data_IF_740608740417
#
_entry.id   IF_740608740417
#
_cell.length_a   1.000
_cell.length_b   1.000
_cell.length_c   1.000
_cell.angle_alpha   90.00
_cell.angle_beta   90.00
_cell.angle_gamma   90.00
#
_symmetry.space_group_name_H-M   'P 1'
#
loop_
_entity.id
_entity.type
_entity.pdbx_description
1 polymer ?
#
# COMPACT_ATOMS: atom_id res chain seq x y z
N UNK A 1 18.83 53.05 -12.27
CA UNK A 1 17.82 52.23 -11.28
C UNK A 1 16.35 52.50 -12.00
N UNK A 2 16.08 51.45 -12.43
CA UNK A 2 14.96 51.39 -13.43
C UNK A 2 13.92 49.92 -12.51
N UNK A 3 12.75 50.83 -11.73
CA UNK A 3 11.79 49.96 -10.83
C UNK A 3 11.20 48.91 -11.97
N UNK A 4 11.51 47.46 -11.55
CA UNK A 4 10.76 46.76 -12.17
C UNK A 4 9.76 46.55 -11.74
N UNK A 5 8.41 47.10 -12.15
CA UNK A 5 7.13 46.41 -11.38
C UNK A 5 6.83 45.29 -11.58
N UNK A 6 6.91 44.34 -10.46
CA UNK A 6 6.13 43.24 -11.03
C UNK A 6 4.70 43.56 -10.86
N UNK A 7 3.99 43.28 -11.63
CA UNK A 7 2.47 43.03 -11.62
C UNK A 7 1.83 41.97 -10.01
N UNK A 8 1.17 42.59 -9.08
CA UNK A 8 0.41 41.74 -8.58
C UNK A 8 0.12 40.84 -9.43
N UNK A 9 -0.20 39.38 -8.97
CA UNK A 9 -0.83 38.43 -9.31
C UNK A 9 -2.32 38.48 -9.00
N UNK A 10 -3.11 38.37 -9.99
CA UNK A 10 -4.52 38.63 -9.88
C UNK A 10 -5.02 37.59 -8.80
N UNK A 11 -5.49 37.72 -7.58
CA UNK A 11 -6.15 36.61 -6.76
C UNK A 11 -7.56 36.13 -7.99
N UNK A 12 -6.82 34.70 -7.94
CA UNK A 12 -7.87 34.38 -8.72
C UNK A 12 -9.25 33.91 -7.53
N UNK A 13 -10.33 34.52 -8.11
CA UNK A 13 -11.58 34.54 -7.53
C UNK A 13 -12.17 32.78 -6.64
N UNK A 14 -12.10 32.71 -5.70
CA UNK A 14 -11.94 31.27 -4.97
C UNK A 14 -13.41 30.80 -5.31
N UNK A 15 -13.93 30.12 -6.31
CA UNK A 15 -15.22 29.91 -6.35
C UNK A 15 -15.51 28.76 -5.23
N UNK A 16 -16.37 29.01 -4.61
CA UNK A 16 -17.05 28.41 -3.67
C UNK A 16 -18.26 27.81 -4.16
N UNK A 17 -19.05 26.62 -3.37
CA UNK A 17 -20.18 26.20 -3.38
C UNK A 17 -21.12 25.68 -2.33
N UNK A 18 -21.47 25.63 -2.05
CA UNK A 18 -22.48 25.03 -0.50
C UNK A 18 -22.95 23.38 -1.60
N UNK A 19 -22.97 22.39 -0.58
CA UNK A 19 -23.44 21.26 -0.79
C UNK A 19 -23.64 20.87 0.42
N UNK A 20 -25.05 19.88 0.23
CA UNK A 20 -25.75 18.91 1.10
C UNK A 20 -25.02 17.43 0.48
N UNK A 21 -24.43 16.69 1.61
CA UNK A 21 -23.60 15.72 1.38
C UNK A 21 -24.52 14.71 1.90
N UNK A 22 -24.10 13.59 0.61
CA UNK A 22 -25.47 12.46 1.35
C UNK A 22 -24.91 11.25 0.75
N UNK A 23 -23.24 11.08 0.91
CA UNK A 23 -22.88 9.89 0.73
C UNK A 23 -21.31 9.93 1.36
N UNK A 24 -20.68 8.64 1.14
CA UNK A 24 -19.54 8.93 1.27
C UNK A 24 -18.57 7.48 0.23
N UNK A 25 -17.55 8.19 -0.92
CA UNK A 25 -17.27 7.31 -1.59
C UNK A 25 -16.21 6.43 -0.37
N UNK A 26 -15.16 5.18 -1.68
CA UNK A 26 -14.73 4.57 -0.93
C UNK A 26 -13.09 5.07 -0.65
N UNK A 27 -12.93 6.58 -1.27
CA UNK A 27 -11.47 7.11 -0.64
C UNK A 27 -11.86 7.74 0.77
N UNK A 28 -13.26 8.17 1.01
CA UNK A 28 -13.49 8.86 2.30
C UNK A 28 -13.86 10.40 1.33
N UNK A 29 -14.24 10.59 1.06
CA UNK A 29 -14.99 11.78 -0.11
C UNK A 29 -16.16 12.01 0.15
N UNK A 30 -16.80 12.86 0.72
CA UNK A 30 -18.28 13.60 0.21
C UNK A 30 -18.49 13.46 -0.60
N UNK A 31 -19.67 12.41 -1.19
CA UNK A 31 -20.15 12.54 -2.16
C UNK A 31 -21.87 13.80 -2.03
N UNK A 32 -21.77 14.95 -3.16
CA UNK A 32 -23.18 15.80 -3.37
C UNK A 32 -23.59 15.35 -4.58
N UNK A 33 -24.55 16.11 -4.97
CA UNK A 33 -25.69 16.29 -6.07
C UNK A 33 -25.90 17.65 -6.50
N UNK A 34 -25.05 18.20 -7.14
CA UNK A 34 -25.62 20.03 -7.25
C UNK A 34 -26.13 20.02 -8.87
N UNK A 35 -27.02 20.27 -9.35
CA UNK A 35 -27.64 20.69 -10.92
C UNK A 35 -26.95 19.53 -11.36
N UNK A 36 -27.65 18.16 -10.91
CA UNK A 36 -27.42 16.61 -11.52
C UNK A 36 -26.01 16.28 -11.66
N UNK A 37 -24.71 16.92 -11.18
CA UNK A 37 -23.36 16.79 -11.63
C UNK A 37 -23.32 16.32 -9.90
N UNK A 38 -22.14 15.16 -10.07
CA UNK A 38 -21.62 14.83 -8.88
C UNK A 38 -20.56 15.20 -8.26
N UNK A 39 -19.84 15.89 -7.31
CA UNK A 39 -19.18 16.82 -6.35
C UNK A 39 -18.42 15.63 -5.05
N UNK A 40 -17.24 15.02 -5.50
CA UNK A 40 -16.26 14.71 -4.66
C UNK A 40 -15.56 15.47 -3.64
N UNK A 41 -15.96 15.27 -2.52
CA UNK A 41 -15.68 16.68 -1.32
C UNK A 41 -14.86 16.29 -0.46
N UNK A 42 -13.56 16.36 -0.17
CA UNK A 42 -12.55 16.31 1.10
C UNK A 42 -13.14 16.73 2.37
N UNK A 43 -12.97 16.48 3.43
CA UNK A 43 -12.95 16.79 4.49
C UNK A 43 -15.22 16.97 5.08
N UNK A 44 -15.56 15.70 3.86
CA UNK A 44 -17.00 16.27 4.68
C UNK A 44 -17.48 15.08 4.51
N UNK A 45 -18.34 14.56 5.45
CA UNK A 45 -19.24 13.13 6.17
C UNK A 45 -20.95 13.69 5.60
N UNK A 46 -21.49 12.36 5.27
CA UNK A 46 -22.77 12.17 5.28
C UNK A 46 -23.42 13.30 6.17
N UNK A 47 -24.63 14.05 5.62
CA UNK A 47 -25.74 14.94 6.50
C UNK A 47 -25.18 16.18 7.01
N UNK A 48 -23.83 16.32 6.37
CA UNK A 48 -23.07 17.64 6.66
C UNK A 48 -23.79 18.62 5.89
N UNK A 49 -23.99 20.02 6.09
CA UNK A 49 -24.11 21.16 5.07
C UNK A 49 -22.75 21.56 4.76
N UNK A 50 -22.15 22.50 4.01
CA UNK A 50 -20.51 22.33 3.64
C UNK A 50 -20.78 23.62 2.83
N UNK A 51 -19.79 24.39 3.20
CA UNK A 51 -19.36 25.83 1.98
C UNK A 51 -17.77 24.84 1.42
N UNK A 52 -17.93 25.10 0.43
CA UNK A 52 -16.23 24.09 -0.30
C UNK A 52 -15.75 24.92 -1.53
N UNK A 53 -14.53 24.70 -1.28
CA UNK A 53 -13.94 25.31 -2.27
C UNK A 53 -13.71 24.76 -3.50
N UNK A 54 -13.44 24.96 -4.48
CA UNK A 54 -13.42 24.54 -5.91
C UNK A 54 -12.15 23.72 -5.90
N UNK A 55 -11.64 22.66 -6.15
CA UNK A 55 -10.53 21.93 -6.39
C UNK A 55 -10.57 22.17 -7.95
N UNK A 56 -11.31 21.29 -9.02
CA UNK A 56 -11.63 20.86 -9.94
C UNK A 56 -12.84 21.14 -10.46
N UNK A 57 -13.15 21.69 -11.89
CA UNK A 57 -14.42 21.39 -12.19
C UNK A 57 -14.50 20.18 -13.66
N UNK A 58 -14.78 19.60 -13.74
CA UNK A 58 -15.53 18.79 -14.80
C UNK A 58 -16.91 18.61 -15.74
N UNK A 59 -17.06 18.91 -16.57
CA UNK A 59 -18.94 18.22 -17.53
C UNK A 59 -19.39 17.09 -16.28
N UNK A 60 -19.11 16.03 -15.79
CA UNK A 60 -19.61 14.89 -15.45
C UNK A 60 -19.54 15.16 -13.78
N UNK A 61 -18.54 15.44 -13.26
CA UNK A 61 -17.94 15.33 -11.97
C UNK A 61 -17.86 16.82 -11.97
N UNK A 62 -17.24 17.06 -10.42
CA UNK A 62 -16.16 18.18 -9.81
C UNK A 62 -15.67 17.28 -8.42
N UNK A 63 -14.41 18.26 -8.23
CA UNK A 63 -13.73 17.82 -7.12
C UNK A 63 -14.07 19.29 -5.97
N UNK A 64 -13.50 19.46 -4.74
CA UNK A 64 -14.21 20.18 -3.73
C UNK A 64 -13.33 19.71 -2.54
N UNK A 65 -13.29 20.97 -1.56
CA UNK A 65 -12.60 20.42 -0.22
C UNK A 65 -13.44 21.47 0.69
N UNK A 66 -14.07 21.07 1.58
CA UNK A 66 -15.10 21.42 2.64
C UNK A 66 -13.91 22.56 3.31
N UNK A 67 -14.49 23.58 3.77
CA UNK A 67 -13.96 24.95 4.72
C UNK A 67 -14.67 25.39 5.26
N UNK A 68 -16.26 25.02 5.33
CA UNK A 68 -17.17 25.79 6.44
C UNK A 68 -17.96 24.73 6.67
N UNK A 69 -18.64 24.40 7.85
CA UNK A 69 -19.56 23.62 7.88
C UNK A 69 -20.84 24.09 8.75
N UNK A 70 -21.92 24.62 7.70
CA UNK A 70 -23.03 24.92 7.92
C UNK A 70 -23.95 24.35 9.08
N UNK A 71 -23.61 22.78 9.23
CA UNK A 71 -24.02 21.82 9.40
C UNK A 71 -23.01 20.56 9.60
N UNK A 72 -22.72 20.26 10.58
CA UNK A 72 -21.69 19.03 11.23
C UNK A 72 -22.49 17.64 11.13
N UNK A 73 -21.62 16.98 11.22
CA UNK A 73 -22.18 15.46 11.26
C UNK A 73 -22.15 15.10 12.92
N UNK A 74 -22.93 14.67 13.92
CA UNK A 74 -22.97 14.06 14.93
C UNK A 74 -21.78 12.77 15.25
N UNK A 75 -21.58 12.21 13.76
CA UNK A 75 -20.79 11.23 13.85
C UNK A 75 -18.76 12.19 13.49
N UNK A 76 -19.20 13.18 13.29
CA UNK A 76 -17.77 13.41 12.66
C UNK A 76 -16.80 13.66 14.09
N UNK A 77 -15.42 13.13 13.69
CA UNK A 77 -14.27 12.69 14.31
C UNK A 77 -13.32 13.67 14.59
N UNK A 78 -12.76 14.27 15.52
CA UNK A 78 -11.70 14.96 15.73
C UNK A 78 -10.45 14.48 15.29
N UNK A 79 -9.57 14.88 14.34
CA UNK A 79 -8.64 14.01 14.05
C UNK A 79 -7.24 14.23 14.84
N UNK A 80 -7.17 12.01 14.98
CA UNK A 80 -5.89 11.99 16.30
C UNK A 80 -4.69 13.00 15.88
N UNK A 81 -4.33 13.08 14.67
CA UNK A 81 -2.87 13.26 14.33
C UNK A 81 -3.22 14.88 14.04
N UNK A 82 -2.19 15.62 14.96
CA UNK A 82 -2.26 16.74 14.64
C UNK A 82 -1.99 17.83 13.65
N UNK A 83 -1.14 16.59 12.55
CA UNK A 83 -0.57 16.66 11.17
C UNK A 83 -1.84 16.57 9.92
N UNK A 84 -3.31 15.99 10.24
CA UNK A 84 -4.10 15.55 9.74
C UNK A 84 -4.35 15.98 8.10
N UNK A 85 -4.42 17.51 8.99
CA UNK A 85 -5.23 18.62 7.67
C UNK A 85 -4.49 19.12 6.59
N UNK A 86 -3.08 18.42 6.54
CA UNK A 86 -1.98 19.26 5.79
C UNK A 86 -1.19 18.29 5.17
N UNK A 87 -1.15 17.08 5.75
CA UNK A 87 -0.13 15.80 5.46
C UNK A 87 -0.97 15.17 4.48
N UNK A 88 -0.34 14.38 3.20
CA UNK A 88 -0.91 14.35 2.17
C UNK A 88 -1.13 12.19 2.77
N UNK A 89 -0.78 12.05 3.85
CA UNK A 89 -0.88 10.55 4.00
C UNK A 89 -1.99 9.92 4.14
N UNK A 90 -2.97 10.66 5.21
CA UNK A 90 -4.47 10.10 5.69
C UNK A 90 -5.28 11.11 4.99
N UNK A 91 -6.48 10.81 4.71
CA UNK A 91 -7.60 10.93 4.54
C UNK A 91 -8.80 10.69 5.42
N UNK A 92 -9.08 10.50 5.93
CA UNK A 92 -10.19 9.70 6.86
C UNK A 92 -10.08 9.67 8.44
N UNK A 93 -8.87 10.51 8.95
CA UNK A 93 -9.16 10.74 10.64
C UNK A 93 -9.92 10.90 10.85
N UNK A 94 -10.95 12.11 9.85
CA UNK A 94 -12.31 12.85 10.69
C UNK A 94 -13.90 12.14 10.35
N UNK A 95 -13.88 10.70 10.22
CA UNK A 95 -14.72 9.99 10.08
C UNK A 95 -14.64 8.57 11.07
N UNK A 96 -15.75 8.46 11.05
CA UNK A 96 -15.85 6.63 12.36
C UNK A 96 -15.12 5.49 11.64
N UNK A 97 -14.03 4.98 12.11
CA UNK A 97 -13.39 3.76 11.02
C UNK A 97 -14.68 2.91 10.79
N UNK A 98 -16.10 2.24 11.51
CA UNK A 98 -16.90 1.63 10.79
C UNK A 98 -17.10 2.40 9.48
N UNK A 99 -17.50 3.65 9.29
CA UNK A 99 -17.96 4.51 8.19
C UNK A 99 -17.06 4.30 6.97
N UNK A 100 -15.91 4.00 7.13
CA UNK A 100 -15.10 3.98 5.90
C UNK A 100 -15.12 2.78 5.57
N UNK A 101 -14.62 1.68 6.64
CA UNK A 101 -14.85 0.48 6.07
C UNK A 101 -16.37 0.17 5.10
N UNK A 102 -18.04 0.89 5.63
CA UNK A 102 -18.79 0.17 5.03
C UNK A 102 -18.81 1.02 3.83
N UNK A 103 -18.37 1.94 3.61
CA UNK A 103 -18.15 2.83 2.62
C UNK A 103 -17.14 1.96 1.24
N UNK A 104 -15.90 0.83 1.84
CA UNK A 104 -15.01 0.69 1.09
C UNK A 104 -16.12 -1.09 0.65
N UNK A 105 -16.45 -1.78 1.97
CA UNK A 105 -17.08 -2.52 0.97
C UNK A 105 -17.87 -2.75 0.34
N UNK A 106 -19.05 -1.67 0.89
CA UNK A 106 -20.42 -1.33 -0.17
C UNK A 106 -19.60 -1.34 -1.69
N UNK A 107 -19.00 -0.35 -2.44
CA UNK A 107 -18.00 0.33 -3.20
C UNK A 107 -17.66 -0.86 -4.49
N UNK A 108 -17.12 -1.86 -3.75
CA UNK A 108 -16.64 -3.19 -4.26
C UNK A 108 -17.62 -3.75 -4.44
N UNK A 109 -18.59 -4.56 -3.70
CA UNK A 109 -19.36 -5.58 -3.53
C UNK A 109 -20.84 -5.05 -4.55
N UNK A 110 -20.94 -3.48 -4.78
CA UNK A 110 -21.96 -3.16 -5.52
C UNK A 110 -21.69 -3.81 -6.69
N UNK A 111 -20.22 -3.47 -6.91
CA UNK A 111 -19.44 -3.86 -8.56
C UNK A 111 -19.54 -5.05 -8.97
N UNK A 112 -18.93 -5.62 -8.23
CA UNK A 112 -19.17 -7.38 -7.96
C UNK A 112 -20.43 -8.02 -8.64
N UNK A 113 -21.21 -7.81 -8.16
CA UNK A 113 -22.46 -8.34 -7.69
C UNK A 113 -23.12 -7.89 -9.26
N UNK A 114 -23.09 -6.67 -10.16
CA UNK A 114 -23.43 -6.40 -11.30
C UNK A 114 -22.69 -7.68 -12.88
N UNK A 115 -21.88 -8.21 -12.00
CA UNK A 115 -21.05 -8.99 -13.09
C UNK A 115 -21.54 -10.64 -13.65
N UNK A 116 -22.72 -10.92 -12.14
CA UNK A 116 -23.08 -11.71 -12.11
C UNK A 116 -24.19 -12.23 -11.76
N UNK A 117 -25.38 -13.14 -12.04
CA UNK A 117 -26.56 -13.38 -11.77
C UNK A 117 -26.67 -14.52 -10.32
N UNK A 118 -25.78 -15.07 -10.27
CA UNK A 118 -25.64 -16.06 -8.71
C UNK A 118 -24.85 -15.36 -7.82
N UNK A 119 -25.89 -15.19 -6.76
CA UNK A 119 -25.51 -15.01 -5.33
C UNK A 119 -24.02 -15.03 -5.03
N UNK A 120 -22.90 -13.75 -4.98
CA UNK A 120 -21.57 -13.69 -4.15
C UNK A 120 -21.68 -13.97 -2.89
N UNK A 121 -20.99 -15.15 -2.79
CA UNK A 121 -20.67 -14.90 -0.76
C UNK A 121 -19.44 -14.14 -0.09
N UNK A 122 -19.95 -13.07 0.26
CA UNK A 122 -19.49 -11.85 0.51
C UNK A 122 -19.26 -12.12 1.78
N UNK A 123 -17.62 -11.85 2.31
CA UNK A 123 -17.17 -12.22 3.32
C UNK A 123 -16.76 -11.25 4.32
N UNK A 124 -16.74 -11.30 5.36
CA UNK A 124 -16.50 -9.94 6.79
C UNK A 124 -15.10 -9.34 6.59
N UNK A 125 -14.78 -7.98 6.47
CA UNK A 125 -13.77 -7.37 5.92
C UNK A 125 -13.00 -8.01 6.85
N UNK A 126 -11.99 -8.39 6.30
CA UNK A 126 -10.49 -8.70 6.96
C UNK A 126 -9.91 -7.34 7.72
N UNK A 127 -9.73 -7.26 8.51
CA UNK A 127 -9.53 -5.69 9.91
C UNK A 127 -8.64 -6.12 10.31
N UNK A 128 -8.29 -4.83 11.24
CA UNK A 128 -7.37 -5.00 12.06
C UNK A 128 -7.27 -3.69 12.89
N UNK A 129 -6.37 -3.45 13.85
CA UNK A 129 -5.97 -2.26 14.63
C UNK A 129 -6.30 -0.68 13.27
N UNK A 130 -6.86 0.26 13.69
CA UNK A 130 -6.61 1.06 12.72
C UNK A 130 -5.63 2.35 12.70
N UNK A 131 -4.56 2.02 14.45
CA UNK A 131 -3.42 2.71 14.11
C UNK A 131 -2.27 2.25 14.77
N UNK A 132 -1.22 2.76 14.84
CA UNK A 132 -0.03 1.96 14.96
C UNK A 132 0.17 0.67 13.97
N UNK A 133 -0.40 0.58 13.12
CA UNK A 133 0.07 -0.88 12.11
C UNK A 133 1.00 -0.65 11.26
N UNK A 134 1.27 0.56 10.35
CA UNK A 134 2.07 0.33 9.96
C UNK A 134 3.67 0.47 9.59
N UNK A 135 4.17 -0.17 9.73
CA UNK A 135 5.53 -0.89 10.05
C UNK A 135 6.90 -0.55 8.63
N UNK A 136 6.67 0.48 8.03
CA UNK A 136 7.05 1.13 7.05
C UNK A 136 6.91 2.64 6.74
N UNK A 137 8.18 3.61 6.81
CA UNK A 137 7.62 4.57 6.68
C UNK A 137 8.92 5.25 5.59
N UNK A 138 8.52 6.37 4.97
CA UNK A 138 9.88 6.91 4.20
C UNK A 138 9.61 8.24 4.40
N UNK A 139 10.39 8.75 5.06
CA UNK A 139 10.63 10.38 5.03
C UNK A 139 11.54 10.41 4.29
N UNK A 140 11.12 11.98 3.83
CA UNK A 140 12.02 13.22 3.29
C UNK A 140 12.56 14.07 4.09
N UNK A 141 13.72 13.90 3.61
CA UNK A 141 15.09 14.97 4.37
C UNK A 141 15.04 16.54 3.32
N UNK A 142 15.08 17.64 4.29
CA UNK A 142 14.97 18.90 3.66
C UNK A 142 15.79 19.60 4.59
N UNK A 143 17.06 20.51 3.73
CA UNK A 143 17.58 20.89 4.08
C UNK A 143 16.74 22.77 4.40
N UNK A 144 16.19 23.17 5.71
CA UNK A 144 15.61 24.78 5.92
C UNK A 144 16.40 25.69 5.83
N UNK A 145 16.68 26.56 5.01
CA UNK A 145 17.27 27.71 4.58
C UNK A 145 17.01 28.76 6.00
N UNK A 146 15.64 28.97 6.30
CA UNK A 146 15.51 29.98 7.17
C UNK A 146 15.80 29.76 8.78
N UNK A 147 15.41 28.20 8.94
CA UNK A 147 15.74 27.57 10.32
C UNK A 147 17.23 26.98 10.42
N UNK A 148 17.74 27.11 9.25
CA UNK A 148 19.18 26.51 9.30
C UNK A 148 19.29 25.24 9.40
N UNK A 149 17.99 24.12 9.89
CA UNK A 149 18.13 22.86 10.22
C UNK A 149 17.33 21.74 8.96
N UNK A 150 17.73 20.57 9.36
CA UNK A 150 17.17 19.30 8.90
C UNK A 150 15.43 18.92 8.83
N UNK A 151 14.42 19.63 8.27
CA UNK A 151 13.14 18.70 8.35
C UNK A 151 12.96 17.72 7.44
N UNK A 152 12.48 16.51 9.07
CA UNK A 152 11.98 15.73 8.23
C UNK A 152 10.40 15.14 8.47
N UNK A 153 10.25 14.55 7.22
CA UNK A 153 8.37 14.36 7.10
C UNK A 153 8.02 13.77 6.16
N UNK A 154 7.19 14.27 5.92
CA UNK A 154 5.83 13.45 5.00
C UNK A 154 5.88 14.94 3.78
N UNK A 155 5.72 14.45 2.86
CA UNK A 155 4.56 15.52 1.70
C UNK A 155 3.67 15.96 2.49
N UNK A 156 2.87 17.65 2.11
CA UNK A 156 2.08 18.19 2.04
C UNK A 156 0.96 17.73 0.72
N UNK A 157 -0.58 17.37 1.24
CA UNK A 157 -1.43 16.90 0.28
C UNK A 157 -1.31 18.06 -1.05
N UNK A 158 -1.03 17.27 -2.02
CA UNK A 158 -0.97 17.39 -3.31
C UNK A 158 -0.06 18.92 -3.73
N UNK A 159 1.10 18.68 -2.86
CA UNK A 159 2.15 19.62 -3.26
C UNK A 159 3.85 19.27 -3.51
N UNK A 160 5.27 19.39 -3.60
CA UNK A 160 6.18 18.71 -2.72
C UNK A 160 6.59 20.12 -1.29
N UNK A 161 5.88 20.49 -0.75
CA UNK A 161 6.30 20.79 0.18
C UNK A 161 6.31 19.71 1.57
N UNK A 162 6.84 19.92 2.27
CA UNK A 162 7.50 18.80 3.76
C UNK A 162 6.76 19.57 4.95
N UNK A 163 6.01 18.48 6.00
CA UNK A 163 5.37 18.35 7.20
C UNK A 163 6.93 17.68 7.83
N UNK A 164 7.43 18.85 8.86
CA UNK A 164 8.27 18.12 9.75
C UNK A 164 7.29 17.45 10.78
N UNK A 165 7.54 16.25 11.19
CA UNK A 165 6.64 15.06 12.49
C UNK A 165 7.71 14.68 13.40
N UNK A 166 7.29 14.51 14.19
CA UNK A 166 7.98 14.10 15.51
C UNK A 166 7.00 12.56 15.88
N UNK A 167 5.81 12.63 15.38
CA UNK A 167 5.32 11.44 15.90
C UNK A 167 4.46 10.86 14.72
N UNK A 168 3.79 9.42 14.24
CA UNK A 168 2.75 9.33 13.12
C UNK A 168 1.64 8.38 14.10
N UNK A 169 0.69 8.57 14.16
CA UNK A 169 -0.30 7.86 14.67
C UNK A 169 -0.32 6.33 14.16
N UNK A 170 -0.14 6.14 12.67
CA UNK A 170 -0.11 5.24 12.20
C UNK A 170 0.84 4.08 12.19
N UNK A 171 2.22 4.84 12.48
CA UNK A 171 3.54 4.10 12.33
C UNK A 171 3.50 2.86 13.96
N UNK A 172 3.87 2.21 13.47
CA UNK A 172 4.17 1.42 14.83
C UNK A 172 5.14 2.20 15.99
N UNK A 173 4.95 1.68 17.27
CA UNK A 173 5.27 2.31 18.27
C UNK A 173 7.16 2.22 18.34
N UNK A 174 7.96 1.20 17.31
CA UNK A 174 9.04 0.94 17.36
C UNK A 174 9.85 2.44 16.58
N UNK A 175 9.01 2.50 15.48
CA UNK A 175 8.91 3.75 14.46
C UNK A 175 8.90 5.20 14.82
N UNK A 176 7.67 5.04 16.10
CA UNK A 176 7.62 6.58 16.67
C UNK A 176 8.84 6.67 17.47
N UNK A 177 9.28 5.84 18.46
CA UNK A 177 10.18 5.91 19.30
C UNK A 177 11.28 6.55 18.82
N UNK A 178 12.04 6.14 17.82
CA UNK A 178 12.90 6.98 16.71
C UNK A 178 13.13 8.37 16.00
N UNK A 179 11.49 8.67 15.55
CA UNK A 179 11.39 9.98 14.88
C UNK A 179 12.24 11.22 15.86
N UNK A 180 11.99 11.67 16.97
CA UNK A 180 12.39 12.54 17.71
C UNK A 180 14.05 12.78 17.38
N UNK A 181 14.03 10.82 18.24
CA UNK A 181 15.88 10.81 18.29
C UNK A 181 16.39 11.25 17.04
N UNK A 182 16.00 10.69 15.63
CA UNK A 182 16.33 10.66 14.16
C UNK A 182 16.65 12.35 14.26
N UNK A 183 15.25 13.21 14.29
CA UNK A 183 15.47 14.45 14.33
C UNK A 183 16.76 15.01 15.02
N UNK A 184 17.12 15.10 16.44
CA UNK A 184 18.53 15.29 17.34
C UNK A 184 19.53 14.71 16.77
N UNK A 185 19.66 13.61 16.26
CA UNK A 185 21.00 13.53 15.42
C UNK A 185 20.74 14.11 14.20
N UNK A 186 20.26 14.33 13.24
CA UNK A 186 20.32 15.27 11.92
C UNK A 186 20.67 16.96 12.02
N UNK A 187 20.26 17.19 13.28
CA UNK A 187 21.27 18.48 14.11
C UNK A 187 22.61 18.51 13.69
N UNK A 188 23.31 17.35 14.30
CA UNK A 188 24.54 17.09 14.04
C UNK A 188 25.36 17.06 12.77
N UNK A 189 24.72 16.77 11.69
CA UNK A 189 25.15 16.09 10.51
C UNK A 189 25.69 17.49 10.04
N UNK A 190 27.17 17.30 9.32
CA UNK A 190 27.77 18.05 8.87
C UNK A 190 27.67 18.43 7.53
N UNK A 191 27.17 17.54 6.87
CA UNK A 191 26.39 18.38 5.08
C UNK A 191 24.79 17.99 4.80
N UNK A 192 24.17 18.53 5.30
CA UNK A 192 22.68 18.37 5.56
C UNK A 192 22.09 18.63 4.05
N UNK A 193 22.66 19.08 3.49
CA UNK A 193 21.68 19.29 2.04
C UNK A 193 22.29 18.66 1.27
N UNK A 194 22.92 16.89 1.20
CA UNK A 194 23.36 15.82 0.72
C UNK A 194 22.26 15.21 1.02
N UNK A 195 21.42 15.16 2.24
CA UNK A 195 20.93 13.90 2.56
C UNK A 195 19.34 13.75 1.51
N UNK A 196 18.79 12.68 1.12
CA UNK A 196 17.78 12.73 0.20
C UNK A 196 16.33 12.53 1.50
N UNK A 197 16.39 10.97 1.50
CA UNK A 197 15.40 10.46 2.58
C UNK A 197 15.65 9.50 3.44
N UNK A 198 14.79 9.58 4.76
CA UNK A 198 14.90 7.57 5.62
C UNK A 198 14.18 6.97 5.14
N UNK A 199 14.06 5.35 5.19
CA UNK A 199 13.34 4.65 5.66
C UNK A 199 13.53 3.86 6.48
N UNK A 200 12.35 4.17 7.16
CA UNK A 200 12.14 2.86 8.68
C UNK A 200 11.44 1.67 8.10
N UNK A 201 11.66 0.53 8.49
CA UNK A 201 11.00 -0.58 8.47
C UNK A 201 11.04 -1.25 9.61
N UNK A 202 10.02 -1.73 10.69
CA UNK A 202 9.84 -2.31 11.41
C UNK A 202 9.70 -4.32 10.96
N UNK A 203 10.78 -4.74 11.45
CA UNK A 203 11.12 -6.38 10.77
C UNK A 203 10.99 -6.90 12.04
N UNK A 204 10.89 -7.90 12.31
CA UNK A 204 10.35 -9.28 13.63
C UNK A 204 11.73 -9.25 14.07
N UNK A 205 12.68 -9.08 13.61
CA UNK A 205 14.21 -8.72 14.27
C UNK A 205 15.00 -7.52 14.91
N UNK A 206 13.94 -6.34 14.47
CA UNK A 206 14.30 -5.21 14.89
C UNK A 206 14.13 -4.10 13.79
N UNK A 207 14.43 -2.65 13.97
CA UNK A 207 14.17 -1.63 13.13
C UNK A 207 15.18 -1.54 12.02
N UNK A 208 14.52 -1.94 10.51
CA UNK A 208 16.18 -1.36 9.50
C UNK A 208 16.00 0.15 9.11
N UNK A 209 16.76 0.74 8.57
CA UNK A 209 16.79 2.60 8.82
C UNK A 209 17.47 2.27 7.70
N UNK A 210 17.25 2.89 6.46
CA UNK A 210 17.97 3.22 4.88
C UNK A 210 18.30 4.93 4.87
N UNK A 211 19.55 5.54 4.67
CA UNK A 211 19.51 6.70 4.76
C UNK A 211 20.03 6.81 3.55
N UNK A 212 19.17 7.96 2.59
CA UNK A 212 20.06 8.08 1.20
C UNK A 212 20.24 9.73 1.25
N UNK A 213 21.89 8.97 0.44
CA UNK A 213 22.49 10.48 0.71
C UNK A 213 23.01 10.42 -0.85
N UNK A 214 23.18 11.99 -1.45
CA UNK A 214 23.54 12.33 -2.75
C UNK A 214 25.31 12.29 -2.70
N UNK A 215 26.26 12.37 -3.31
CA UNK A 215 27.53 12.57 -3.49
C UNK A 215 27.95 11.91 -2.85
N UNK A 216 28.94 12.48 -1.60
CA UNK A 216 29.75 12.04 -0.27
C UNK A 216 29.33 12.05 0.78
N UNK A 217 29.27 11.16 1.80
CA UNK A 217 28.98 11.17 3.09
C UNK A 217 30.23 11.00 4.04
N UNK A 218 30.44 12.20 4.50
CA UNK A 218 31.59 12.27 5.70
C UNK A 218 31.66 11.62 6.34
N UNK A 219 33.58 10.73 6.51
CA UNK A 219 33.53 10.22 8.03
C UNK A 219 32.85 10.59 9.20
N UNK A 220 32.89 11.87 9.58
CA UNK A 220 32.08 12.25 10.78
C UNK A 220 31.11 11.71 11.04
N UNK A 221 29.63 12.27 9.91
CA UNK A 221 28.61 12.14 9.88
C UNK A 221 28.14 10.45 9.73
N UNK A 222 29.02 9.32 9.15
CA UNK A 222 29.10 7.85 9.00
C UNK A 222 29.35 7.48 10.65
N UNK A 223 30.31 8.03 11.22
CA UNK A 223 30.83 7.37 12.48
C UNK A 223 29.71 7.98 13.27
N UNK A 224 28.75 8.96 13.29
CA UNK A 224 27.51 9.63 13.95
C UNK A 224 26.43 8.47 13.91
N UNK A 225 26.17 7.72 12.53
CA UNK A 225 25.65 6.98 11.98
C UNK A 225 25.39 5.62 12.43
N UNK A 226 26.54 4.97 12.97
CA UNK A 226 27.10 4.01 13.33
C UNK A 226 26.89 3.94 14.77
N UNK A 227 27.53 4.51 15.61
CA UNK A 227 27.10 5.03 17.36
C UNK A 227 25.38 5.25 16.63
N UNK A 228 25.04 5.57 16.50
CA UNK A 228 23.42 5.46 16.64
C UNK A 228 22.58 4.46 16.36
N UNK A 229 22.70 3.43 15.09
CA UNK A 229 22.91 2.27 14.76
C UNK A 229 22.99 1.53 16.00
N UNK A 230 24.51 1.27 17.00
CA UNK A 230 24.67 0.78 17.81
C UNK A 230 23.49 0.61 18.91
N UNK A 231 23.38 2.13 19.15
CA UNK A 231 22.57 2.82 20.66
C UNK A 231 21.46 2.12 20.69
N UNK A 232 20.61 2.27 19.01
CA UNK A 232 19.20 2.25 19.10
C UNK A 232 19.15 0.98 18.17
N UNK A 233 19.90 -0.26 18.73
CA UNK A 233 20.06 -1.50 18.15
C UNK A 233 19.37 -1.25 16.56
N UNK A 234 19.59 -1.20 15.47
CA UNK A 234 19.00 -0.58 13.98
C UNK A 234 19.61 -1.48 13.54
N UNK A 235 19.58 -2.02 11.99
CA UNK A 235 19.87 -2.52 10.76
C UNK A 235 20.24 -1.67 10.15
N UNK A 236 21.59 -0.81 10.02
CA UNK A 236 21.93 0.29 8.94
C UNK A 236 21.83 0.20 7.70
N UNK A 237 21.42 0.92 7.15
CA UNK A 237 21.64 0.90 5.26
C UNK A 237 22.16 1.96 5.34
N UNK A 238 23.14 2.83 3.94
CA UNK A 238 23.06 3.36 3.19
C UNK A 238 22.72 3.73 1.75
N UNK A 239 22.46 4.39 1.24
CA UNK A 239 22.28 4.79 -0.39
C UNK A 239 22.58 5.28 -0.64
N UNK A 240 24.11 5.60 -1.58
CA UNK A 240 24.54 6.06 -2.78
C UNK A 240 23.77 6.61 -3.96
N UNK A 241 24.38 7.37 -4.43
CA UNK A 241 23.76 7.24 -5.85
C UNK A 241 23.36 6.09 -6.81
N UNK A 242 24.75 5.23 -6.66
CA UNK A 242 24.98 3.87 -7.12
C UNK A 242 24.45 2.37 -6.61
N UNK A 243 24.80 2.37 -5.33
CA UNK A 243 24.70 1.24 -4.64
C UNK A 243 23.75 1.51 -3.12
N UNK A 244 23.09 0.55 -2.80
CA UNK A 244 22.77 0.03 -1.13
C UNK A 244 23.43 -0.65 -0.60
N UNK A 245 24.10 -0.09 0.57
CA UNK A 245 24.89 -1.18 1.52
C UNK A 245 24.22 -1.51 2.82
N UNK A 246 24.91 -2.57 3.49
CA UNK A 246 24.27 -2.83 4.74
C UNK A 246 25.60 -2.23 6.06
N UNK A 247 25.84 -1.69 6.64
CA UNK A 247 26.94 -0.86 7.27
C UNK A 247 26.52 -1.48 8.80
N UNK A 248 25.60 -1.83 9.02
CA UNK A 248 25.82 -2.54 10.59
C UNK A 248 24.31 -3.47 10.78
N UNK A 249 24.19 -4.14 11.76
CA UNK A 249 23.13 -4.88 12.18
C UNK A 249 23.00 -6.25 11.30
N UNK A 250 22.28 -7.01 11.56
CA UNK A 250 21.59 -8.64 11.15
C UNK A 250 20.55 -8.41 9.28
N UNK A 251 20.54 -9.47 8.67
CA UNK A 251 19.82 -9.03 7.53
C UNK A 251 18.68 -8.60 8.53
N UNK A 252 17.19 -8.30 7.94
CA UNK A 252 15.62 -7.89 8.48
C UNK A 252 14.77 -8.84 7.60
N UNK A 253 14.12 -9.63 8.63
CA UNK A 253 13.14 -10.59 8.19
C UNK A 253 11.79 -10.32 9.18
N UNK A 254 10.66 -10.62 8.11
CA UNK A 254 9.61 -11.16 9.00
C UNK A 254 9.17 -12.84 9.03
N UNK A 255 8.33 -13.23 9.67
CA UNK A 255 7.82 -14.34 9.83
C UNK A 255 6.13 -14.68 9.98
N UNK A 256 6.06 -15.79 9.60
CA UNK A 256 4.62 -15.88 10.08
C UNK A 256 4.38 -16.65 10.95
N UNK A 257 3.35 -17.20 12.02
CA UNK A 257 3.23 -17.49 13.33
C UNK A 257 3.34 -19.25 13.14
N UNK A 258 3.07 -19.67 11.65
CA UNK A 258 3.67 -21.35 11.12
C UNK A 258 5.02 -21.78 11.62
N UNK A 259 6.07 -20.66 11.42
CA UNK A 259 7.39 -20.41 11.30
C UNK A 259 7.67 -20.21 10.09
N UNK A 260 7.38 -19.77 8.67
CA UNK A 260 7.97 -19.35 7.59
C UNK A 260 8.85 -18.20 8.02
N UNK A 261 9.99 -18.07 7.35
CA UNK A 261 10.48 -16.99 7.75
C UNK A 261 11.36 -16.48 6.33
N UNK A 262 10.24 -14.81 6.14
CA UNK A 262 11.07 -14.27 4.62
C UNK A 262 11.92 -13.27 5.01
N UNK A 263 13.30 -13.24 4.36
CA UNK A 263 14.30 -12.20 4.64
C UNK A 263 14.19 -11.41 3.95
N UNK A 264 14.15 -9.77 3.57
CA UNK A 264 14.01 -9.39 2.68
C UNK A 264 14.95 -8.41 2.15
N UNK A 265 15.76 -7.43 1.38
CA UNK A 265 16.25 -6.31 1.54
C UNK A 265 15.44 -5.01 1.58
N UNK A 266 16.05 -3.96 2.26
CA UNK A 266 15.63 -2.45 2.67
C UNK A 266 14.53 -2.22 2.03
N UNK A 267 14.72 -1.88 0.40
CA UNK A 267 13.72 -1.73 -0.79
C UNK A 267 12.96 -3.08 -1.34
N UNK A 268 12.94 -3.96 -0.70
CA UNK A 268 11.93 -4.96 -1.10
C UNK A 268 10.29 -4.79 -0.42
N UNK A 269 9.64 -4.93 -1.60
CA UNK A 269 8.37 -4.74 -1.53
C UNK A 269 7.72 -6.03 -0.12
N UNK A 270 6.99 -4.91 0.64
CA UNK A 270 6.91 -5.88 2.01
C UNK A 270 4.89 -5.13 2.39
N UNK A 271 4.31 -6.37 3.09
CA UNK A 271 3.32 -5.42 3.51
C UNK A 271 3.38 -4.54 4.42
N UNK A 272 2.54 -3.42 4.58
CA UNK A 272 2.82 -2.16 5.65
C UNK A 272 1.90 -2.73 6.93
N UNK A 273 1.08 -3.55 6.89
CA UNK A 273 0.42 -4.37 7.66
C UNK A 273 1.03 -5.24 8.11
N UNK A 274 1.52 -5.67 9.67
CA UNK A 274 2.27 -7.33 9.55
C UNK A 274 0.57 -8.16 9.60
N UNK A 275 0.08 -7.80 11.10
CA UNK A 275 -0.78 -8.11 11.75
C UNK A 275 -2.39 -8.90 10.16
N UNK A 276 -2.82 -8.38 9.14
CA UNK A 276 -3.46 -7.86 8.09
C UNK A 276 -2.30 -8.84 7.03
N UNK A 277 -1.20 -8.83 6.86
CA UNK A 277 -0.46 -9.80 5.80
C UNK A 277 -0.69 -10.76 6.03
N UNK A 278 -0.85 -11.24 7.31
CA UNK A 278 -0.85 -13.10 7.70
C UNK A 278 -2.21 -13.21 7.56
N UNK A 279 -2.77 -12.56 8.04
CA UNK A 279 -4.41 -12.85 8.00
C UNK A 279 -5.04 -13.18 6.72
N UNK A 280 -4.64 -12.45 5.37
CA UNK A 280 -4.20 -12.46 4.23
C UNK A 280 -4.05 -13.39 3.61
N UNK A 281 -2.41 -13.81 3.63
CA UNK A 281 -2.31 -14.75 3.47
C UNK A 281 -3.10 -16.58 3.90
N UNK A 282 -3.20 -16.31 5.20
CA UNK A 282 -3.77 -17.29 5.45
C UNK A 282 -5.26 -17.61 4.95
N UNK A 283 -6.01 -16.68 4.78
CA UNK A 283 -7.17 -16.67 4.05
C UNK A 283 -7.32 -16.70 2.61
N UNK A 284 -6.34 -16.43 1.64
CA UNK A 284 -5.96 -16.98 0.37
C UNK A 284 -5.68 -18.16 0.51
N UNK A 285 -5.33 -19.09 1.51
CA UNK A 285 -4.47 -20.66 1.76
C UNK A 285 -5.96 -21.50 1.91
N UNK A 286 -6.83 -20.58 3.00
CA UNK A 286 -8.17 -21.31 3.31
C UNK A 286 -8.89 -21.47 2.30
N UNK A 287 -9.00 -20.32 1.93
CA UNK A 287 -10.47 -20.41 0.54
C UNK A 287 -9.54 -20.91 -0.65
N UNK A 288 -8.57 -21.03 -1.29
CA UNK A 288 -8.41 -22.33 -2.13
C UNK A 288 -8.08 -23.38 -1.63
N UNK A 289 -8.64 -23.68 -0.48
CA UNK A 289 -9.22 -25.51 0.18
C UNK A 289 -7.30 -26.30 -0.34
N UNK A 290 -6.48 -25.82 0.57
CA UNK A 290 -5.39 -26.60 -0.76
C UNK A 290 -5.37 -27.78 0.56
N UNK A 291 -4.49 -28.69 -0.90
CA UNK A 291 -4.05 -29.90 0.09
C UNK A 291 -2.91 -30.61 -0.74
N UNK A 292 -2.39 -31.84 0.01
CA UNK A 292 -1.17 -32.70 -0.77
C UNK A 292 -1.25 -33.10 -2.12
N UNK A 293 -2.32 -33.02 -2.69
CA UNK A 293 -2.76 -33.24 -4.65
C UNK A 293 -2.80 -31.99 -5.29
N UNK A 294 -2.75 -30.76 -4.75
CA UNK A 294 -2.60 -29.40 -5.57
C UNK A 294 -0.73 -29.24 -5.99
N UNK A 295 -1.40 -28.46 -7.12
CA UNK A 295 0.08 -28.19 -8.19
C UNK A 295 -0.95 -26.56 -8.50
N UNK A 296 -0.03 -25.43 -7.63
CA UNK A 296 -0.23 -24.24 -7.59
C UNK A 296 0.66 -23.26 -8.00
N UNK A 297 -0.12 -22.63 -9.27
CA UNK A 297 0.81 -21.31 -9.56
C UNK A 297 0.57 -19.96 -8.86
N UNK A 298 1.88 -19.35 -8.47
CA UNK A 298 1.32 -17.80 -7.93
C UNK A 298 2.24 -17.45 -8.63
N UNK A 299 1.55 -16.35 -9.11
CA UNK A 299 1.59 -14.98 -9.73
C UNK A 299 1.69 -13.55 -9.55
N UNK A 300 2.78 -13.04 -10.02
CA UNK A 300 3.05 -11.51 -9.09
C UNK A 300 3.94 -12.34 -7.98
N UNK A 301 4.55 -13.42 -7.29
CA UNK A 301 4.62 -13.54 -6.16
C UNK A 301 5.43 -13.10 -5.49
N UNK A 302 6.72 -12.14 -6.17
CA UNK A 302 7.77 -11.28 -5.52
C UNK A 302 8.65 -12.07 -4.66
N UNK A 303 8.77 -11.84 -3.10
CA UNK A 303 9.73 -12.80 -2.68
C UNK A 303 9.16 -14.11 -2.00
N UNK A 304 7.91 -14.25 -2.48
CA UNK A 304 7.12 -15.49 -2.02
C UNK A 304 6.03 -15.56 -1.18
N UNK A 305 5.62 -14.16 -0.64
CA UNK A 305 5.01 -13.85 0.73
C UNK A 305 3.57 -15.01 0.43
N UNK A 306 2.86 -15.38 -0.81
CA UNK A 306 2.47 -16.46 -0.75
C UNK A 306 2.99 -17.96 -1.00
N UNK A 307 3.83 -17.91 -1.67
CA UNK A 307 4.26 -18.86 -2.33
C UNK A 307 4.99 -20.04 -1.50
N UNK A 308 5.51 -19.37 -0.56
CA UNK A 308 6.18 -20.31 0.99
C UNK A 308 5.50 -20.36 2.08
N UNK A 309 4.48 -19.71 2.44
CA UNK A 309 3.16 -20.51 3.68
C UNK A 309 2.39 -21.67 2.62
N UNK A 310 1.95 -21.37 1.29
CA UNK A 310 1.17 -22.59 0.63
C UNK A 310 2.11 -23.86 0.37
N UNK A 311 3.13 -23.55 0.12
CA UNK A 311 4.44 -25.11 -0.20
C UNK A 311 4.25 -26.15 0.84
N UNK A 312 3.34 -25.56 1.93
CA UNK A 312 2.95 -26.67 3.30
C UNK A 312 2.12 -27.58 3.38
N UNK A 313 1.16 -27.15 2.24
CA UNK A 313 -0.67 -27.70 1.92
C UNK A 313 -0.84 -28.00 0.85
N UNK A 314 0.84 -28.03 -0.25
CA UNK A 314 0.57 -28.44 -1.69
C UNK A 314 1.17 -29.56 -1.87
N UNK A 315 1.21 -30.18 -3.14
CA UNK A 315 1.76 -31.08 -3.75
C UNK A 315 3.40 -30.53 -3.90
N UNK A 316 2.88 -29.32 -4.90
CA UNK A 316 3.99 -28.61 -5.38
C UNK A 316 3.52 -27.16 -5.95
N UNK A 317 4.43 -26.08 -6.05
CA UNK A 317 3.73 -24.62 -6.34
C UNK A 317 4.92 -23.98 -7.41
N UNK A 318 4.72 -23.07 -8.58
CA UNK A 318 5.31 -22.60 -9.10
C UNK A 318 5.19 -20.70 -8.69
N UNK A 319 6.18 -20.17 -8.26
CA UNK A 319 6.17 -18.81 -8.42
C UNK A 319 6.74 -18.12 -9.48
N UNK A 320 5.77 -17.36 -10.16
CA UNK A 320 6.00 -16.53 -11.24
C UNK A 320 6.45 -14.81 -10.80
N UNK A 321 7.54 -14.18 -11.54
CA UNK A 321 7.64 -12.99 -10.96
C UNK A 321 8.56 -12.23 -12.01
N UNK A 322 8.37 -11.24 -12.61
CA UNK A 322 9.20 -10.06 -13.43
C UNK A 322 10.76 -9.60 -12.91
N UNK A 323 10.86 -9.25 -11.80
CA UNK A 323 11.89 -8.99 -11.50
C UNK A 323 13.14 -10.21 -11.03
N UNK A 324 13.98 -10.57 -11.44
CA UNK A 324 15.01 -11.52 -11.11
C UNK A 324 15.43 -11.61 -9.89
N UNK A 325 15.59 -10.30 -9.53
CA UNK A 325 16.41 -10.00 -7.80
C UNK A 325 14.99 -10.88 -7.07
N UNK A 326 14.15 -10.28 -7.24
CA UNK A 326 13.08 -10.83 -6.16
C UNK A 326 12.52 -12.48 -6.56
N UNK A 327 13.02 -12.91 -8.04
CA UNK A 327 13.00 -14.84 -7.83
C UNK A 327 14.08 -15.05 -7.20
N UNK A 328 15.27 -14.44 -7.29
CA UNK A 328 16.31 -15.06 -6.85
C UNK A 328 16.27 -14.94 -4.96
N UNK A 329 15.79 -13.74 -4.38
CA UNK A 329 15.30 -13.59 -3.23
C UNK A 329 14.32 -14.70 -2.89
N UNK A 330 13.30 -15.17 -3.38
CA UNK A 330 12.11 -16.28 -3.02
C UNK A 330 12.54 -17.58 -2.99
N UNK A 331 13.81 -17.45 -3.89
CA UNK A 331 14.56 -19.09 -4.23
C UNK A 331 15.36 -18.78 -2.71
N UNK A 332 15.94 -17.99 -2.09
CA UNK A 332 17.08 -18.24 -1.19
C UNK A 332 15.70 -18.11 0.13
N UNK A 333 14.84 -17.83 -0.17
CA UNK A 333 13.90 -17.58 1.41
C UNK A 333 13.54 -19.47 1.19
N UNK A 334 12.59 -20.08 0.41
CA UNK A 334 12.83 -21.18 0.23
C UNK A 334 13.65 -21.84 0.84
N UNK A 335 15.00 -22.11 0.06
CA UNK A 335 16.14 -22.73 0.79
C UNK A 335 16.45 -22.47 2.30
N UNK A 336 16.41 -20.98 3.01
CA UNK A 336 16.27 -21.40 4.27
C UNK A 336 15.49 -21.58 5.33
N UNK A 337 13.88 -21.64 4.65
CA UNK A 337 12.76 -22.57 5.43
C UNK A 337 12.85 -24.03 4.69
N UNK A 338 13.87 -24.55 3.93
CA UNK A 338 14.05 -26.03 3.74
C UNK A 338 12.91 -26.50 2.90
N UNK A 339 12.24 -25.45 2.12
CA UNK A 339 11.18 -25.91 1.28
C UNK A 339 11.73 -26.33 0.04
N UNK A 340 11.46 -27.42 -0.44
CA UNK A 340 11.95 -27.98 -1.93
C UNK A 340 10.63 -28.23 -2.64
N UNK A 341 9.62 -28.03 -2.82
CA UNK A 341 8.45 -28.76 -3.61
C UNK A 341 7.85 -27.20 -4.35
N UNK A 342 8.77 -26.24 -4.37
CA UNK A 342 9.06 -25.10 -5.25
C UNK A 342 9.56 -24.63 -6.10
N UNK A 343 9.31 -24.60 -6.81
CA UNK A 343 10.10 -23.03 -7.96
C UNK A 343 9.64 -22.09 -8.44
N UNK A 344 11.14 -21.11 -8.93
CA UNK A 344 10.41 -19.95 -9.13
C UNK A 344 10.91 -19.44 -10.30
N UNK A 345 10.37 -18.93 -11.55
CA UNK A 345 10.60 -18.24 -12.08
C UNK A 345 10.52 -16.96 -12.55
N UNK A 346 11.49 -16.33 -13.56
CA UNK A 346 11.36 -14.94 -14.12
C UNK A 346 10.21 -15.10 -15.61
N UNK A 347 9.74 -14.28 -15.25
CA UNK A 347 8.42 -13.86 -16.61
C UNK A 347 7.89 -13.05 -16.66
N UNK A 348 7.87 -12.25 -17.69
CA UNK A 348 7.07 -11.36 -18.50
C UNK A 348 6.06 -11.85 -18.92
N UNK A 349 4.83 -11.49 -17.60
CA UNK A 349 3.56 -11.85 -17.99
C UNK A 349 2.87 -11.14 -18.96
N UNK A 350 3.35 -10.27 -19.60
CA UNK A 350 2.73 -9.13 -20.72
C UNK A 350 2.74 -9.92 -21.82
N UNK A 351 3.45 -11.00 -22.13
CA UNK A 351 3.97 -11.75 -22.87
C UNK A 351 3.58 -12.98 -23.10
N UNK A 352 3.73 -14.03 -23.79
CA UNK A 352 2.97 -15.58 -24.51
C UNK A 352 3.70 -16.69 -23.19
N UNK A 353 3.40 -17.08 -22.46
CA UNK A 353 4.02 -17.66 -21.45
C UNK A 353 4.16 -19.56 -22.34
N UNK A 354 3.16 -19.42 -23.23
CA UNK A 354 2.99 -21.12 -23.82
C UNK A 354 4.29 -21.70 -24.04
N UNK A 355 5.12 -21.21 -24.18
CA UNK A 355 6.79 -21.68 -24.50
C UNK A 355 7.73 -21.81 -22.98
N UNK A 356 7.23 -21.14 -21.68
CA UNK A 356 7.77 -21.36 -20.84
C UNK A 356 7.74 -22.87 -20.12
N UNK A 357 9.02 -23.03 -19.37
CA UNK A 357 9.22 -24.74 -19.51
C UNK A 357 8.24 -24.63 -17.75
N UNK A 358 7.91 -23.80 -17.34
CA UNK A 358 6.43 -24.02 -16.18
C UNK A 358 5.24 -24.22 -17.03
N UNK A 359 5.04 -23.44 -18.05
CA UNK A 359 3.86 -23.87 -18.79
C UNK A 359 3.28 -25.26 -19.30
N UNK A 360 3.56 -26.00 -19.05
CA UNK A 360 3.70 -27.78 -19.65
C UNK A 360 3.57 -28.32 -18.53
N UNK A 361 3.34 -27.56 -16.96
CA UNK A 361 2.96 -28.15 -16.40
C UNK A 361 1.68 -28.12 -15.89
N UNK A 362 0.76 -28.44 -15.18
CA UNK A 362 -0.33 -29.13 -14.69
C UNK A 362 -0.86 -28.51 -13.49
N UNK A 363 -1.50 -26.93 -13.24
CA UNK A 363 -1.85 -26.25 -11.79
C UNK A 363 -3.79 -26.25 -12.26
N UNK A 364 -3.98 -27.08 -11.15
CA UNK A 364 -5.19 -26.86 -10.82
C UNK A 364 -5.47 -25.90 -9.82
N UNK A 365 -5.17 -25.23 -8.99
CA UNK A 365 -4.93 -23.66 -8.27
C UNK A 365 -4.44 -22.89 -8.33
N UNK A 366 -4.55 -21.42 -8.66
CA UNK A 366 -3.97 -20.42 -9.36
C UNK A 366 -3.89 -18.86 -8.26
N UNK A 367 -2.80 -18.42 -7.95
CA UNK A 367 -3.20 -17.24 -6.82
C UNK A 367 -2.54 -16.10 -7.37
N UNK A 368 -3.31 -14.92 -7.77
CA UNK A 368 -2.47 -13.58 -8.33
C UNK A 368 -2.61 -12.74 -7.04
N UNK A 369 -1.64 -11.61 -7.21
CA UNK A 369 -1.47 -10.41 -6.36
C UNK A 369 -0.61 -9.33 -7.41
N UNK A 370 -1.41 -8.72 -8.16
CA UNK A 370 -1.12 -8.20 -9.45
C UNK A 370 -0.82 -6.65 -8.68
N UNK A 371 -0.27 -5.90 -9.57
CA UNK A 371 -0.01 -4.42 -9.41
C UNK A 371 -1.04 -3.53 -9.68
N UNK A 372 -1.28 -2.47 -9.68
CA UNK A 372 -2.45 -1.65 -9.66
C UNK A 372 -2.95 -1.18 -10.69
N UNK A 373 -2.17 -2.05 -11.96
CA UNK A 373 -2.91 -1.99 -13.29
C UNK A 373 -3.48 -3.00 -13.69
N UNK A 374 -3.80 -4.02 -12.53
CA UNK A 374 -4.27 -5.69 -12.56
C UNK A 374 -3.37 -6.78 -13.62
N UNK A 375 -4.17 -7.63 -13.98
CA UNK A 375 -3.51 -8.95 -14.87
C UNK A 375 -4.27 -9.19 -15.85
N UNK A 376 -5.24 -8.26 -16.52
CA UNK A 376 -6.22 -8.21 -17.67
C UNK A 376 -5.40 -9.58 -19.31
N UNK A 377 -4.12 -8.85 -19.15
CA UNK A 377 -2.96 -9.17 -20.24
C UNK A 377 -2.78 -10.68 -19.90
N UNK A 378 -3.20 -11.12 -18.60
CA UNK A 378 -2.38 -12.73 -18.98
C UNK A 378 -3.80 -13.22 -18.61
N UNK A 379 -4.87 -12.71 -18.18
CA UNK A 379 -6.09 -13.72 -17.90
C UNK A 379 -6.47 -14.86 -19.07
N UNK A 380 -6.43 -14.54 -20.03
CA UNK A 380 -7.39 -14.91 -21.39
C UNK A 380 -5.79 -16.74 -21.32
N UNK A 381 -4.34 -16.35 -21.76
CA UNK A 381 -3.48 -17.49 -20.71
C UNK A 381 -4.13 -18.36 -19.90
N UNK A 382 -3.96 -17.65 -18.55
CA UNK A 382 -3.90 -18.46 -17.26
C UNK A 382 -5.48 -19.17 -17.50
N UNK A 383 -6.57 -18.68 -18.07
CA UNK A 383 -7.78 -19.74 -18.29
C UNK A 383 -7.92 -20.88 -19.15
N UNK A 384 -6.30 -20.80 -19.77
CA UNK A 384 -6.53 -21.78 -20.80
C UNK A 384 -5.82 -23.28 -19.67
N UNK A 385 -4.94 -22.92 -18.87
CA UNK A 385 -4.76 -23.88 -17.74
C UNK A 385 -5.50 -24.60 -16.67
N UNK A 386 -6.74 -23.92 -17.11
CA UNK A 386 -8.53 -24.54 -16.44
C UNK A 386 -8.27 -25.07 -14.72
N UNK A 387 -7.40 -24.13 -14.47
CA UNK A 387 -7.95 -24.10 -12.67
C UNK A 387 -8.93 -24.53 -12.49
N UNK A 388 -9.16 -25.33 -11.13
CA UNK A 388 -10.56 -25.53 -10.66
C UNK A 388 -11.18 -24.37 -9.80
N UNK A 389 -10.47 -23.20 -9.19
CA UNK A 389 -9.68 -22.14 -8.63
C UNK A 389 -8.98 -21.21 -9.08
N UNK A 390 -9.09 -19.65 -8.38
CA UNK A 390 -8.39 -18.79 -8.96
C UNK A 390 -8.50 -17.50 -7.56
N UNK A 391 -7.88 -17.32 -6.98
CA UNK A 391 -7.70 -16.60 -6.20
C UNK A 391 -6.71 -15.33 -6.23
N UNK A 392 -7.84 -14.07 -6.70
CA UNK A 392 -7.19 -12.85 -6.94
C UNK A 392 -7.14 -11.80 -5.33
N UNK A 393 -6.20 -11.21 -5.32
CA UNK A 393 -5.97 -10.36 -4.62
C UNK A 393 -5.39 -9.05 -5.16
N UNK A 394 -6.19 -7.71 -4.99
CA UNK A 394 -6.21 -6.68 -5.73
C UNK A 394 -6.08 -5.43 -4.90
N UNK A 395 -5.33 -4.17 -4.94
CA UNK A 395 -5.14 -3.28 -4.58
C UNK A 395 -6.30 -1.93 -5.41
N UNK A 396 -6.97 -2.21 -5.79
CA UNK A 396 -7.61 -1.56 -7.17
C UNK A 396 -8.87 -2.24 -7.27
N UNK A 397 -9.99 -1.68 -7.00
CA UNK A 397 -11.30 -2.39 -7.18
C UNK A 397 -11.68 -2.18 -8.49
N UNK A 398 -11.31 -0.75 -9.56
CA UNK A 398 -11.48 -0.78 -10.73
C UNK A 398 -11.00 -1.87 -11.54
N UNK A 399 -9.45 -2.73 -11.61
CA UNK A 399 -9.03 -3.33 -12.58
C UNK A 399 -9.53 -4.89 -11.99
N UNK A 400 -9.68 -4.80 -10.40
CA UNK A 400 -10.18 -6.30 -10.14
C UNK A 400 -11.81 -6.59 -10.76
N UNK A 401 -12.42 -5.42 -11.17
CA UNK A 401 -13.81 -5.36 -11.72
C UNK A 401 -14.10 -6.08 -13.54
N UNK A 402 -13.19 -5.34 -13.92
CA UNK A 402 -12.55 -5.75 -15.19
C UNK A 402 -11.55 -7.03 -15.56
N UNK A 403 -10.91 -7.60 -14.74
CA UNK A 403 -10.68 -8.65 -14.60
C UNK A 403 -11.52 -9.64 -14.16
N UNK A 404 -12.53 -9.29 -13.25
CA UNK A 404 -13.50 -10.40 -13.14
C UNK A 404 -14.03 -10.34 -13.96
N UNK A 405 -14.81 -9.67 -14.64
CA UNK A 405 -15.21 -9.75 -16.09
C UNK A 405 -15.25 -10.82 -16.91
N UNK A 406 -13.73 -10.20 -17.54
CA UNK A 406 -12.66 -11.19 -17.88
C UNK A 406 -12.91 -12.91 -17.55
N UNK A 407 -12.61 -13.19 -16.02
CA UNK A 407 -12.62 -14.11 -15.74
C UNK A 407 -14.03 -14.83 -16.06
N UNK A 408 -15.02 -14.59 -15.81
CA UNK A 408 -16.98 -14.85 -15.96
C UNK A 408 -17.29 -15.04 -17.41
N UNK A 409 -16.46 -14.43 -18.68
CA UNK A 409 -16.33 -14.82 -20.02
C UNK A 409 -15.94 -16.08 -20.01
N UNK A 410 -14.69 -16.64 -19.58
CA UNK A 410 -14.42 -17.81 -19.79
C UNK A 410 -14.67 -18.91 -18.54
N UNK A 411 -15.61 -18.51 -18.23
CA UNK A 411 -16.58 -19.62 -17.56
C UNK A 411 -16.45 -19.61 -15.95
N UNK A 412 -15.64 -18.67 -15.07
CA UNK A 412 -15.79 -18.40 -13.76
C UNK A 412 -16.96 -17.93 -13.31
N UNK A 413 -16.98 -18.52 -12.13
CA UNK A 413 -17.97 -17.50 -11.41
C UNK A 413 -16.79 -16.94 -9.95
N UNK A 414 -17.47 -15.62 -9.55
CA UNK A 414 -17.20 -15.45 -8.19
C UNK A 414 -18.08 -15.96 -6.91
N UNK A 415 -17.49 -16.55 -6.36
CA UNK A 415 -17.93 -17.36 -5.32
C UNK A 415 -18.18 -16.82 -4.13
N UNK A 416 -16.74 -15.84 -3.58
CA UNK A 416 -16.19 -15.36 -2.19
C UNK A 416 -15.66 -14.14 -2.61
N UNK A 417 -16.02 -12.94 -1.97
CA UNK A 417 -14.77 -11.53 -1.99
C UNK A 417 -15.12 -11.34 -1.02
N UNK A 418 -14.19 -10.47 -0.37
CA UNK A 418 -13.70 -10.20 1.13
C UNK A 418 -13.07 -8.61 0.51
N UNK A 419 -13.00 -7.64 1.47
CA UNK A 419 -12.21 -6.42 1.52
C UNK A 419 -11.10 -6.50 2.69
N UNK A 420 -9.63 -5.91 2.24
CA UNK A 420 -8.82 -5.66 3.71
C UNK A 420 -8.93 -4.53 4.13
N UNK A 421 -8.87 -3.97 4.89
CA UNK A 421 -8.63 -2.93 6.13
C UNK A 421 -6.95 -2.64 6.18
N UNK A 422 -6.25 -2.68 4.84
CA UNK A 422 -4.90 -2.52 4.99
C UNK A 422 -4.17 -1.66 5.56
N UNK A 423 -4.90 -0.40 4.59
CA UNK A 423 -4.44 0.94 5.05
C UNK A 423 -5.93 1.63 5.22
N UNK A 424 -6.04 1.54 7.13
CA UNK A 424 -7.04 2.40 7.51
C UNK A 424 -6.80 3.93 7.73
N UNK A 425 -7.56 4.77 7.49
CA UNK A 425 -7.22 6.02 7.04
C UNK A 425 -7.11 6.81 6.34
N UNK A 426 -6.60 5.62 5.16
CA UNK A 426 -6.46 5.91 4.02
C UNK A 426 -7.86 5.49 3.11
N UNK A 427 -7.79 6.23 1.79
CA UNK A 427 -8.51 6.02 0.58
C UNK A 427 -8.04 4.64 -0.34
N UNK A 428 -7.08 3.73 0.34
CA UNK A 428 -6.78 2.94 -0.58
C UNK A 428 -7.80 1.41 -0.08
N UNK A 429 -8.28 0.76 -0.89
CA UNK A 429 -8.89 -0.01 -0.78
C UNK A 429 -8.21 -1.59 -1.51
N UNK A 430 -7.85 -2.51 -0.50
CA UNK A 430 -7.80 -4.10 -0.88
C UNK A 430 -8.84 -4.88 -0.58
N UNK A 431 -8.69 -6.40 -1.63
CA UNK A 431 -9.36 -6.93 -1.51
C UNK A 431 -8.98 -8.43 -1.88
N UNK A 432 -9.72 -10.01 -1.55
CA UNK A 432 -9.29 -11.21 -2.03
C UNK A 432 -10.55 -11.09 -2.92
N UNK A 433 -10.70 -11.99 -3.65
CA UNK A 433 -11.74 -12.81 -4.21
C UNK A 433 -11.37 -14.36 -4.89
N UNK A 434 -12.26 -14.74 -4.59
CA UNK A 434 -12.28 -16.31 -5.22
C UNK A 434 -13.08 -16.54 -6.48
N UNK A 435 -12.40 -16.82 -7.34
CA UNK A 435 -13.64 -17.54 -8.20
C UNK A 435 -13.40 -18.92 -8.86
N UNK A 436 -14.48 -19.59 -9.28
CA UNK A 436 -14.36 -21.14 -9.12
C UNK A 436 -14.85 -21.34 -10.67
N UNK A 437 -14.84 -22.64 -11.35
CA UNK A 437 -15.41 -23.11 -12.60
C UNK A 437 -16.77 -23.25 -12.26
N UNK A 438 -17.72 -23.27 -13.07
CA UNK A 438 -19.50 -23.06 -12.95
C UNK A 438 -19.34 -24.55 -12.42
#
# INVERSE_FOLDING_TARGET
>A
MVLLYTPKQKTKNVQTITADILDLDYQGLGVAKINGKTWFIENALPHEKVECRILEDKRQYGHATAKKWRVKSSERLEPKCAHFMRCGGCQGQHIPIEMQRKAKESALFKRLSKLQSEPISFQPMICGDAWAYRRRVRLSLWFNPNTKQIDMGFRQKNTNDLIPIQSCEVAEPAINYLLPKLTALLEKFSAPKQLGHIELVAADNGVAMLLRYTKNLAEIDRTLLLKFAEQEKLMLFLQSDETIEQIYGDAPYYQFSDGIKLHFDIRDFIQVNRALNERMVNTALDWLELSQQDCVLDLFCGMGNFTLPLAKRVKSAVGIEGVFEMVQKAAQNAARNQIKNIEFFQADLDQSFVEQPWANQSFNKILLDPPRSGAAFALNALCELKAEKILYVSCNPATLVRDAEILCDFGYKIEKSAVIDMFPHTGHLESITLFTTK
#
